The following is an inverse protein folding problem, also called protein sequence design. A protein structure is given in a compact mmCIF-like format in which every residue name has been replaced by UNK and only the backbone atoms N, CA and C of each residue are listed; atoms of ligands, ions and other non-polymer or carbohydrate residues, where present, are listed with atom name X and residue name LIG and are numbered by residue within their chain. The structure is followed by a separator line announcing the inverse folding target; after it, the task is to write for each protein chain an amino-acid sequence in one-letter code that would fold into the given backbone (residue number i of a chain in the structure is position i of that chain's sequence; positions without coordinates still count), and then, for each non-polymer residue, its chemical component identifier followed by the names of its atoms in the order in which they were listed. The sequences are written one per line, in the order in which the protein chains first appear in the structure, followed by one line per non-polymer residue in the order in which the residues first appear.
data_IF_843711897754
#
_entry.id   IF_843711897754
#
_cell.length_a   1.000
_cell.length_b   1.000
_cell.length_c   1.000
_cell.angle_alpha   90.00
_cell.angle_beta   90.00
_cell.angle_gamma   90.00
#
_symmetry.space_group_name_H-M   'P 1'
#
loop_
_entity.id
_entity.type
_entity.pdbx_description
1 polymer ?
#
# COMPACT_ATOMS: atom_id res chain seq x y z
N UNK A 1 5.15 -39.05 61.37
CA UNK A 1 5.88 -38.73 60.30
C UNK A 1 4.89 -38.31 58.87
N UNK A 2 4.76 -37.64 58.28
CA UNK A 2 3.99 -36.64 56.85
C UNK A 2 5.09 -36.75 55.85
N UNK A 3 4.52 -36.90 54.84
CA UNK A 3 5.20 -37.03 53.40
C UNK A 3 4.93 -35.57 53.00
N UNK A 4 6.37 -34.87 52.57
CA UNK A 4 6.43 -33.85 52.27
C UNK A 4 5.35 -33.44 50.59
N UNK A 5 4.56 -32.32 50.17
CA UNK A 5 4.12 -32.02 49.42
C UNK A 5 5.11 -31.19 48.49
N UNK A 6 6.12 -31.93 47.39
CA UNK A 6 6.85 -31.00 46.11
C UNK A 6 5.40 -30.11 45.80
N UNK A 7 5.56 -28.95 45.62
CA UNK A 7 5.07 -27.68 44.57
C UNK A 7 5.48 -28.35 43.61
N UNK A 8 5.02 -28.72 42.61
CA UNK A 8 5.62 -28.13 41.25
C UNK A 8 4.89 -27.14 40.51
N UNK A 9 5.90 -25.82 40.60
CA UNK A 9 6.10 -24.55 40.72
C UNK A 9 5.72 -24.27 38.94
N UNK A 10 4.79 -24.61 38.33
CA UNK A 10 4.58 -24.01 37.04
C UNK A 10 5.11 -22.86 36.61
N UNK A 11 6.47 -23.39 35.89
CA UNK A 11 7.34 -22.50 34.64
C UNK A 11 5.96 -22.22 34.15
N UNK A 12 5.11 -21.23 33.63
CA UNK A 12 4.21 -20.56 32.80
C UNK A 12 5.21 -19.79 32.45
N UNK A 13 6.17 -20.01 31.38
CA UNK A 13 7.05 -19.28 30.44
C UNK A 13 5.99 -18.26 29.72
N UNK A 14 5.97 -16.74 29.93
CA UNK A 14 5.57 -16.16 29.30
C UNK A 14 5.87 -16.22 28.12
N UNK A 15 5.06 -16.10 26.96
CA UNK A 15 5.78 -15.72 25.48
C UNK A 15 6.62 -14.90 25.28
N UNK A 16 7.68 -15.01 25.28
CA UNK A 16 8.70 -13.95 24.91
C UNK A 16 8.26 -13.64 23.76
N UNK A 17 7.86 -12.49 23.65
CA UNK A 17 8.18 -11.14 22.04
C UNK A 17 9.17 -12.25 21.83
N UNK A 18 8.93 -12.70 20.09
CA UNK A 18 9.80 -12.99 19.75
C UNK A 18 9.96 -11.57 18.91
N UNK A 19 11.09 -10.81 18.90
CA UNK A 19 11.60 -9.54 17.88
C UNK A 19 10.16 -9.81 16.71
N UNK A 20 9.43 -9.18 16.87
CA UNK A 20 8.37 -9.10 16.01
C UNK A 20 8.92 -8.53 14.69
N UNK A 21 8.20 -9.37 14.03
CA UNK A 21 8.86 -8.73 12.06
C UNK A 21 7.71 -7.65 11.73
N UNK A 22 8.43 -7.06 10.91
CA UNK A 22 7.94 -5.66 10.57
C UNK A 22 6.55 -6.03 10.06
N UNK A 23 5.35 -5.61 10.83
CA UNK A 23 3.75 -5.98 10.21
C UNK A 23 3.96 -4.64 9.10
N UNK A 24 3.49 -4.34 8.40
CA UNK A 24 3.06 -3.78 7.63
C UNK A 24 1.71 -4.02 6.85
N UNK A 25 1.15 -2.71 6.58
CA UNK A 25 -0.67 -2.75 6.43
C UNK A 25 -0.84 -1.95 5.56
N UNK A 26 -1.11 -2.69 4.35
CA UNK A 26 -1.60 -1.60 3.07
C UNK A 26 -3.34 -1.66 2.99
N UNK A 27 -3.83 -0.61 3.53
CA UNK A 27 -5.28 0.07 3.01
C UNK A 27 -5.77 0.57 2.02
N UNK A 28 -6.47 0.03 0.83
CA UNK A 28 -7.20 0.61 -0.18
C UNK A 28 -8.61 0.47 -0.19
N UNK A 29 -9.00 1.07 -1.80
CA UNK A 29 -10.71 1.18 -2.47
C UNK A 29 -10.76 -0.04 -3.25
N UNK A 30 -9.84 -0.33 -4.35
CA UNK A 30 -10.42 -0.71 -5.37
C UNK A 30 -9.56 -2.23 -5.82
N UNK A 31 -10.11 -3.04 -6.36
CA UNK A 31 -9.77 -4.14 -6.52
C UNK A 31 -8.67 -4.83 -7.75
N UNK A 32 -8.06 -3.69 -8.40
CA UNK A 32 -7.28 -3.66 -9.04
C UNK A 32 -5.69 -3.61 -8.28
N UNK A 33 -5.60 -2.71 -7.43
CA UNK A 33 -5.10 -2.15 -6.39
C UNK A 33 -4.30 -3.55 -5.67
N UNK A 34 -5.42 -3.87 -4.46
CA UNK A 34 -5.49 -5.29 -4.15
C UNK A 34 -4.94 -6.31 -4.83
N UNK A 35 -4.99 -6.25 -6.51
CA UNK A 35 -4.61 -7.53 -6.89
C UNK A 35 -2.60 -7.25 -7.15
N UNK A 36 -2.53 -6.12 -7.66
CA UNK A 36 -1.46 -5.88 -8.25
C UNK A 36 -0.40 -5.63 -6.94
N UNK A 37 -1.22 -4.85 -4.97
CA UNK A 37 -0.22 -5.53 -4.27
C UNK A 37 -0.07 -7.15 -3.86
N UNK A 38 -0.99 -7.96 -3.87
CA UNK A 38 -1.17 -8.84 -3.40
C UNK A 38 0.02 -9.70 -4.87
N UNK A 39 -0.18 -9.42 -5.85
CA UNK A 39 1.24 -9.56 -6.58
C UNK A 39 2.36 -9.41 -6.25
N UNK A 40 2.82 -8.18 -5.84
CA UNK A 40 4.03 -7.73 -5.49
C UNK A 40 4.70 -8.23 -4.27
N UNK A 41 3.54 -8.34 -2.71
CA UNK A 41 4.54 -8.73 -2.31
C UNK A 41 4.74 -10.31 -2.14
N UNK A 42 3.50 -10.78 -2.81
CA UNK A 42 3.86 -12.27 -3.15
C UNK A 42 5.62 -12.59 -3.74
N UNK A 43 5.70 -11.43 -5.07
CA UNK A 43 6.72 -11.48 -5.84
C UNK A 43 8.31 -11.11 -4.44
N UNK A 44 7.96 -10.22 -3.96
CA UNK A 44 8.80 -9.59 -3.51
C UNK A 44 9.42 -10.85 -1.81
N UNK A 45 8.49 -11.77 -1.34
CA UNK A 45 8.06 -13.20 -0.38
C UNK A 45 8.35 -12.40 0.59
N UNK A 46 7.95 -11.04 0.80
CA UNK A 46 6.96 -10.87 1.92
C UNK A 46 5.91 -11.18 3.35
N UNK A 47 6.67 -11.86 4.11
CA UNK A 47 5.66 -12.83 4.76
C UNK A 47 4.72 -12.41 5.87
N UNK A 48 5.46 -10.67 6.23
CA UNK A 48 4.29 -9.85 7.45
C UNK A 48 4.58 -8.62 6.45
N UNK A 49 3.00 -9.39 5.61
CA UNK A 49 2.31 -7.76 4.95
C UNK A 49 0.85 -8.38 5.19
N UNK A 50 0.08 -7.59 5.87
CA UNK A 50 -1.82 -7.65 5.68
C UNK A 50 -2.08 -6.72 4.56
N UNK A 51 -2.59 -7.40 3.44
CA UNK A 51 -2.84 -6.65 2.66
C UNK A 51 -4.65 -6.18 2.59
N UNK A 52 -5.39 -4.92 3.14
CA UNK A 52 -6.57 -4.92 3.81
C UNK A 52 -7.36 -4.12 2.48
N UNK A 53 -7.97 -4.33 1.54
CA UNK A 53 -8.73 -3.65 0.88
C UNK A 53 -10.09 -3.58 1.25
N UNK A 54 -11.25 -2.53 1.61
CA UNK A 54 -12.17 -2.39 2.41
C UNK A 54 -11.73 -2.45 3.57
N UNK A 55 -12.12 -1.08 4.50
CA UNK A 55 -13.21 -1.36 5.82
C UNK A 55 -14.49 -1.27 5.74
N UNK A 56 -14.73 -1.91 7.25
CA UNK A 56 -16.38 -1.78 6.97
C UNK A 56 -17.21 -0.84 7.12
N UNK A 57 -16.59 0.40 7.27
CA UNK A 57 -17.23 1.63 7.08
C UNK A 57 -17.53 1.96 5.54
N UNK A 58 -16.78 1.42 4.49
CA UNK A 58 -17.08 1.64 2.74
C UNK A 58 -15.85 1.97 2.30
N UNK A 59 -15.72 2.17 1.24
CA UNK A 59 -15.34 2.37 0.79
C UNK A 59 -14.15 4.04 0.71
N UNK A 60 -14.66 4.80 0.67
CA UNK A 60 -14.60 5.95 0.35
C UNK A 60 -13.30 6.79 1.16
N UNK A 61 -12.18 7.39 0.78
CA UNK A 61 -10.86 7.85 1.45
C UNK A 61 -10.75 8.31 2.73
N UNK A 62 -11.99 8.89 3.24
CA UNK A 62 -12.21 9.44 4.64
C UNK A 62 -12.30 7.63 5.65
N UNK A 63 -13.23 7.03 5.33
CA UNK A 63 -12.91 5.97 5.88
C UNK A 63 -11.29 4.93 5.62
N UNK A 64 -11.58 4.85 4.85
CA UNK A 64 -9.95 4.07 4.94
C UNK A 64 -9.09 5.29 5.94
N UNK A 65 -8.87 6.16 5.86
CA UNK A 65 -8.15 6.73 7.10
C UNK A 65 -8.53 6.86 8.11
N UNK A 66 -9.54 6.55 8.32
CA UNK A 66 -10.27 5.91 9.93
C UNK A 66 -10.12 4.17 10.09
N UNK A 67 -9.60 3.62 9.37
CA UNK A 67 -9.31 2.62 9.57
C UNK A 67 -7.99 2.90 9.84
N UNK A 68 -7.51 3.21 9.05
CA UNK A 68 -5.87 3.36 8.98
C UNK A 68 -5.46 3.35 10.91
N UNK A 69 -6.05 4.71 11.16
CA UNK A 69 -6.21 5.31 12.82
C UNK A 69 -6.66 4.27 13.70
N UNK A 70 -7.23 3.75 13.49
CA UNK A 70 -7.77 2.74 14.43
C UNK A 70 -6.83 1.56 14.32
N UNK A 71 -6.74 0.88 13.15
CA UNK A 71 -5.54 -0.10 12.83
C UNK A 71 -4.34 0.32 13.72
N UNK A 72 -3.84 1.20 14.01
CA UNK A 72 -3.08 2.16 14.38
C UNK A 72 -2.66 1.93 15.84
N UNK A 73 -3.73 2.21 16.48
CA UNK A 73 -4.24 1.76 18.27
C UNK A 73 -4.20 0.64 18.89
N UNK A 74 -4.32 -0.94 17.71
CA UNK A 74 -4.26 -2.02 17.81
C UNK A 74 -2.75 -2.99 18.66
N UNK A 75 -3.21 -3.11 19.60
CA UNK A 75 -2.11 -3.86 20.40
C UNK A 75 -1.42 -5.31 19.48
N UNK A 76 -0.20 -4.90 19.34
CA UNK A 76 0.56 -5.77 18.53
C UNK A 76 1.20 -4.53 17.65
N UNK A 77 0.93 -3.57 17.25
CA UNK A 77 1.24 -2.27 16.26
C UNK A 77 1.30 -2.97 14.76
N UNK A 78 1.50 -1.58 13.96
CA UNK A 78 2.26 -1.85 12.69
C UNK A 78 3.64 -1.10 12.69
N UNK A 79 4.68 -1.78 12.22
CA UNK A 79 5.39 -0.69 11.62
C UNK A 79 4.94 0.48 10.82
N UNK A 80 4.26 0.48 9.82
CA UNK A 80 3.50 1.31 8.97
C UNK A 80 2.69 0.66 7.89
N UNK A 81 1.62 1.89 7.96
CA UNK A 81 0.44 1.74 7.33
C UNK A 81 0.43 1.99 6.73
N UNK A 82 0.02 2.03 5.26
CA UNK A 82 -0.12 2.69 3.58
C UNK A 82 -1.63 2.68 3.39
N UNK A 83 -2.10 4.26 2.87
CA UNK A 83 -3.57 4.41 2.60
C UNK A 83 -3.49 4.43 0.92
N UNK A 84 -3.52 3.76 0.51
CA UNK A 84 -3.24 3.70 -1.08
C UNK A 84 -4.71 4.05 -1.64
N UNK A 85 -4.86 5.34 -2.31
CA UNK A 85 -5.91 6.27 -2.90
C UNK A 85 -5.67 6.64 -4.14
N UNK A 86 -6.91 6.77 -5.07
CA UNK A 86 -7.09 7.16 -6.17
C UNK A 86 -7.84 8.69 -6.25
N UNK A 87 -7.47 9.74 -6.86
CA UNK A 87 -8.65 10.91 -6.87
C UNK A 87 -9.47 10.92 -6.81
N UNK A 88 -10.57 10.47 -6.41
CA UNK A 88 -11.80 10.22 -6.69
C UNK A 88 -12.28 11.95 -6.65
N UNK A 89 -13.61 11.98 -7.41
CA UNK A 89 -14.34 13.12 -7.49
C UNK A 89 -15.27 13.75 -5.86
N UNK A 90 -15.28 13.14 -5.06
CA UNK A 90 -15.32 13.17 -3.94
C UNK A 90 -14.98 13.98 -2.73
N UNK A 91 -15.35 14.98 -2.18
CA UNK A 91 -15.16 16.01 -1.56
C UNK A 91 -14.44 15.36 -0.13
N UNK A 92 -14.42 14.49 0.05
CA UNK A 92 -13.66 13.26 0.86
C UNK A 92 -12.10 13.56 0.68
N UNK A 93 -11.91 13.55 0.01
CA UNK A 93 -10.53 13.29 -0.51
C UNK A 93 -9.42 14.30 0.14
N UNK A 94 -9.40 15.49 -0.18
CA UNK A 94 -9.39 16.64 0.76
C UNK A 94 -9.03 16.42 2.19
N UNK A 95 -10.24 15.98 2.77
CA UNK A 95 -10.41 15.96 4.31
C UNK A 95 -9.98 14.74 4.89
N UNK A 96 -9.67 13.54 3.97
CA UNK A 96 -8.81 12.36 4.06
C UNK A 96 -7.60 12.64 3.82
N UNK A 97 -6.96 13.35 3.09
CA UNK A 97 -5.29 13.43 2.79
C UNK A 97 -5.05 14.43 4.70
N UNK A 98 -5.75 15.38 4.93
CA UNK A 98 -5.51 16.02 6.03
C UNK A 98 -5.71 15.66 7.17
N UNK A 99 -6.39 14.87 7.18
CA UNK A 99 -6.91 13.98 8.49
C UNK A 99 -5.49 12.69 8.84
N UNK A 100 -5.11 12.14 7.26
CA UNK A 100 -4.22 11.12 7.31
C UNK A 100 -2.83 12.15 7.29
N UNK A 101 -2.64 13.37 7.01
CA UNK A 101 -1.23 14.14 7.27
C UNK A 101 -1.40 14.73 9.15
N UNK A 102 -2.39 15.00 9.32
CA UNK A 102 -2.83 15.49 11.06
C UNK A 102 -2.16 14.35 11.83
N UNK A 103 -2.83 12.87 11.55
CA UNK A 103 -2.52 11.61 12.50
C UNK A 103 -0.81 11.19 12.13
N UNK A 104 -0.45 11.37 11.20
CA UNK A 104 1.01 10.93 10.59
C UNK A 104 1.93 11.50 11.20
N UNK A 105 1.71 12.41 12.28
CA UNK A 105 2.67 13.20 12.72
C UNK A 105 3.04 12.21 14.25
N UNK A 106 2.29 11.21 14.48
CA UNK A 106 2.03 10.62 15.71
C UNK A 106 1.63 8.76 15.56
N UNK A 107 1.55 8.44 14.33
CA UNK A 107 1.32 7.47 13.98
C UNK A 107 1.95 6.72 12.74
N UNK A 108 2.28 5.72 12.11
CA UNK A 108 3.35 5.23 10.99
C UNK A 108 2.32 5.41 9.97
N UNK A 109 1.17 6.23 9.68
CA UNK A 109 0.70 6.45 8.45
C UNK A 109 1.24 6.99 7.05
N UNK A 110 0.61 6.70 6.28
CA UNK A 110 1.69 7.09 4.86
C UNK A 110 0.20 6.97 4.00
N UNK A 111 0.80 7.81 2.93
CA UNK A 111 -0.59 8.09 1.44
C UNK A 111 0.13 7.94 0.57
N UNK A 112 -0.28 6.78 -0.45
CA UNK A 112 0.28 6.47 -2.08
C UNK A 112 -1.03 6.74 -2.73
N UNK A 113 -0.91 7.75 -3.24
CA UNK A 113 -1.83 8.69 -4.36
C UNK A 113 -1.28 8.09 -6.10
N UNK A 114 -2.14 7.75 -6.72
CA UNK A 114 -2.42 7.64 -7.97
C UNK A 114 -3.57 8.38 -8.35
N UNK A 115 -2.85 9.80 -9.67
CA UNK A 115 -4.04 10.60 -9.75
C UNK A 115 -4.18 10.55 -11.67
N UNK A 116 -5.60 10.49 -12.24
CA UNK A 116 -6.60 10.37 -11.72
C UNK A 116 -6.70 9.30 -10.90
N UNK A 117 -6.27 8.20 -11.08
CA UNK A 117 -6.49 6.34 -10.82
C UNK A 117 -5.32 5.53 -10.51
N UNK A 118 -5.47 4.33 -10.26
CA UNK A 118 -4.26 3.55 -10.20
C UNK A 118 -3.82 3.03 -11.21
N UNK A 119 -4.52 2.91 -12.51
CA UNK A 119 -4.12 3.03 -13.69
C UNK A 119 -2.97 3.82 -14.34
N UNK A 120 -2.73 5.26 -13.51
CA UNK A 120 -1.34 5.98 -13.81
C UNK A 120 -0.42 5.20 -13.70
N UNK A 121 -0.64 4.47 -12.28
CA UNK A 121 0.95 3.25 -11.77
C UNK A 121 0.93 2.32 -12.59
N UNK A 122 -0.03 1.56 -13.64
CA UNK A 122 0.33 0.41 -14.07
C UNK A 122 0.33 1.09 -15.72
N UNK A 123 -0.09 2.37 -16.35
CA UNK A 123 0.64 2.97 -17.52
C UNK A 123 2.14 2.87 -17.65
N UNK A 124 2.76 3.94 -16.30
CA UNK A 124 4.17 4.16 -16.02
C UNK A 124 4.87 3.17 -15.77
N UNK A 125 4.51 1.18 -15.89
CA UNK A 125 5.31 0.45 -16.18
C UNK A 125 5.53 0.26 -17.74
N UNK A 126 5.04 0.82 -18.72
CA UNK A 126 4.88 1.16 -20.66
C UNK A 126 5.77 1.93 -20.70
N UNK A 127 5.19 3.08 -20.38
CA UNK A 127 5.78 4.46 -20.55
C UNK A 127 6.28 5.30 -19.68
N UNK A 128 6.84 6.30 -19.95
CA UNK A 128 7.01 7.73 -19.13
C UNK A 128 5.64 8.64 -19.70
N UNK A 129 4.67 8.87 -18.62
CA UNK A 129 3.64 10.41 -19.27
C UNK A 129 3.66 11.21 -18.19
N UNK A 130 3.16 12.85 -18.44
CA UNK A 130 3.27 13.82 -17.57
C UNK A 130 1.94 14.60 -18.65
N UNK A 131 1.17 14.28 -19.49
CA UNK A 131 -0.08 14.20 -19.92
C UNK A 131 -1.20 14.20 -18.80
N UNK A 132 -1.97 15.22 -19.06
CA UNK A 132 -3.34 15.37 -18.40
C UNK A 132 -4.47 14.47 -18.57
N UNK A 133 -4.63 13.76 -18.45
CA UNK A 133 -5.86 13.10 -18.09
C UNK A 133 -7.08 13.05 -17.65
N UNK A 134 -8.57 13.81 -18.47
CA UNK A 134 -9.44 14.37 -17.85
C UNK A 134 -10.20 13.11 -17.20
N UNK A 135 -10.20 12.10 -17.46
CA UNK A 135 -10.30 10.76 -16.06
C UNK A 135 -9.72 9.32 -16.24
N UNK A 136 -10.33 8.69 -15.76
CA UNK A 136 -9.96 7.38 -15.81
C UNK A 136 -9.92 6.46 -16.87
N UNK A 137 -10.71 6.99 -17.88
CA UNK A 137 -11.20 5.99 -19.12
C UNK A 137 -10.13 6.71 -20.07
N UNK A 138 -9.93 7.66 -20.04
CA UNK A 138 -8.56 7.80 -21.03
C UNK A 138 -7.41 7.47 -20.30
N UNK A 139 -6.95 7.47 -19.38
CA UNK A 139 -6.04 6.46 -18.80
C UNK A 139 -6.28 5.00 -19.04
N UNK A 140 -6.99 4.42 -19.29
CA UNK A 140 -7.56 2.84 -19.47
C UNK A 140 -7.65 3.13 -21.18
N UNK A 141 -7.69 3.69 -21.97
CA UNK A 141 -7.59 3.58 -23.02
C UNK A 141 -6.12 3.61 -23.71
N UNK A 142 -5.19 4.75 -23.20
CA UNK A 142 -3.42 4.86 -23.14
C UNK A 142 -3.30 3.49 -22.89
N UNK A 143 -3.58 3.26 -21.57
CA UNK A 143 -3.11 1.68 -21.29
C UNK A 143 -3.09 0.72 -21.69
N UNK A 144 -4.77 0.46 -22.95
CA UNK A 144 -4.71 -0.54 -23.47
C UNK A 144 -3.76 -0.24 -25.08
N UNK A 145 -3.46 0.85 -25.65
CA UNK A 145 -2.43 0.86 -26.14
C UNK A 145 -1.17 -0.58 -26.05
N UNK A 146 -0.90 -0.47 -24.60
CA UNK A 146 0.53 -1.09 -24.14
C UNK A 146 -0.06 -2.70 -24.00
N UNK A 147 -1.33 -2.73 -22.97
CA UNK A 147 -2.32 -3.77 -22.51
C UNK A 147 -3.35 -3.91 -23.30
N UNK A 148 -3.68 -4.47 -24.70
CA UNK A 148 -4.77 -4.50 -25.24
C UNK A 148 -5.81 -5.01 -24.75
N UNK A 149 -5.84 -6.50 -23.58
CA UNK A 149 -6.70 -6.68 -22.99
C UNK A 149 -6.54 -6.31 -21.46
N UNK A 150 -6.22 -5.55 -21.03
CA UNK A 150 -6.26 -4.85 -19.55
C UNK A 150 -7.73 -4.96 -19.18
N UNK A 151 -7.83 -6.02 -18.40
CA UNK A 151 -8.88 -6.16 -17.17
C UNK A 151 -8.49 -5.99 -15.47
N UNK A 152 -9.26 -4.99 -15.54
CA UNK A 152 -9.42 -4.77 -14.19
C UNK A 152 -9.20 -6.32 -12.67
N UNK A 153 -8.99 -5.51 -11.83
CA UNK A 153 -8.45 -6.71 -10.96
C UNK A 153 -8.10 -7.98 -11.18
N UNK A 154 -7.07 -7.73 -12.33
CA UNK A 154 -6.55 -9.51 -13.22
C UNK A 154 -5.41 -9.98 -12.67
N UNK A 155 -5.43 -10.81 -11.57
CA UNK A 155 -4.41 -11.26 -11.08
C UNK A 155 -2.47 -11.74 -11.71
N UNK A 156 -2.86 -12.34 -13.43
CA UNK A 156 -2.07 -12.60 -14.15
C UNK A 156 -1.17 -10.89 -14.81
N UNK A 157 -2.06 -10.47 -15.31
CA UNK A 157 -2.00 -9.13 -15.60
C UNK A 157 -0.39 -8.39 -14.62
N UNK A 158 -1.43 -8.35 -13.06
CA UNK A 158 -0.38 -7.69 -12.05
C UNK A 158 1.17 -8.39 -12.14
N UNK A 159 1.06 -9.64 -12.36
CA UNK A 159 2.19 -10.21 -12.49
C UNK A 159 2.97 -10.12 -13.42
N UNK A 160 2.32 -9.95 -14.37
CA UNK A 160 3.06 -9.65 -15.61
C UNK A 160 3.75 -8.20 -15.70
N UNK A 161 3.32 -7.17 -15.15
CA UNK A 161 3.49 -5.51 -15.07
C UNK A 161 5.09 -5.88 -13.80
N UNK A 162 5.03 -6.47 -12.96
CA UNK A 162 5.62 -6.67 -12.24
C UNK A 162 7.56 -6.67 -12.76
N UNK A 163 7.42 -7.38 -14.15
CA UNK A 163 8.86 -8.27 -15.01
C UNK A 163 9.36 -6.49 -15.56
N UNK A 164 8.66 -5.30 -15.20
CA UNK A 164 8.77 -3.91 -15.47
C UNK A 164 8.63 -2.73 -14.69
N UNK A 165 8.75 -3.36 -13.24
CA UNK A 165 8.71 -2.44 -11.93
C UNK A 165 9.81 -1.74 -12.12
N UNK A 166 11.22 -1.98 -12.23
CA UNK A 166 11.97 -0.82 -12.11
C UNK A 166 11.79 0.36 -13.43
N UNK A 167 11.27 -0.05 -14.68
CA UNK A 167 10.56 0.72 -15.71
C UNK A 167 9.64 1.67 -14.94
N UNK A 168 8.63 1.15 -13.66
CA UNK A 168 7.44 1.70 -13.37
C UNK A 168 8.04 2.74 -12.18
N UNK A 169 9.07 2.47 -11.45
CA UNK A 169 10.08 3.05 -10.46
C UNK A 169 9.98 4.55 -10.63
N UNK A 170 11.35 4.70 -12.28
CA UNK A 170 11.98 4.98 -12.77
C UNK A 170 11.26 6.45 -13.46
N UNK A 171 9.77 6.00 -13.78
CA UNK A 171 8.93 6.92 -14.50
C UNK A 171 7.94 7.40 -13.57
N UNK A 172 7.66 7.00 -12.35
CA UNK A 172 7.12 7.46 -11.34
C UNK A 172 8.21 8.57 -10.90
N UNK A 173 9.50 8.34 -10.50
CA UNK A 173 10.02 9.23 -9.73
C UNK A 173 10.30 10.18 -10.50
N UNK A 174 10.66 10.16 -12.08
CA UNK A 174 10.65 11.29 -13.26
C UNK A 174 9.46 12.19 -12.80
N UNK A 175 8.09 11.59 -13.03
CA UNK A 175 6.66 11.98 -13.02
C UNK A 175 6.99 13.13 -11.91
N UNK A 176 7.00 12.70 -10.56
CA UNK A 176 6.76 13.32 -9.50
C UNK A 176 8.19 14.60 -9.02
N UNK A 177 8.97 14.74 -9.62
CA UNK A 177 9.80 15.77 -10.08
C UNK A 177 9.63 16.57 -10.63
N UNK A 178 8.49 16.49 -11.42
CA UNK A 178 7.99 17.97 -12.55
C UNK A 178 6.89 18.51 -11.60
N UNK A 179 6.66 18.32 -10.75
CA UNK A 179 5.32 18.48 -10.08
C UNK A 179 5.69 18.88 -8.53
N UNK A 180 5.66 20.46 -8.41
CA UNK A 180 5.83 21.20 -6.81
C UNK A 180 5.12 20.48 -5.81
N UNK A 181 4.02 19.60 -6.24
CA UNK A 181 2.65 19.40 -4.94
C UNK A 181 2.43 17.65 -5.78
N UNK A 182 2.70 16.78 -4.96
CA UNK A 182 1.26 15.99 -5.35
C UNK A 182 0.42 16.05 -4.96
N UNK A 183 -0.33 15.54 -5.68
CA UNK A 183 -2.09 16.07 -5.62
C UNK A 183 -2.07 16.87 -7.44
N UNK A 184 -1.65 17.08 -7.89
CA UNK A 184 -1.80 17.56 -9.37
C UNK A 184 -2.60 16.07 -10.53
N UNK A 185 -2.82 16.70 -11.44
CA UNK A 185 -2.91 15.45 -12.25
C UNK A 185 -1.68 15.41 -13.52
N UNK A 186 -1.42 15.25 -14.05
CA UNK A 186 -1.05 13.56 -13.28
C UNK A 186 0.03 13.50 -12.28
N UNK A 187 -0.34 12.64 -11.38
CA UNK A 187 0.59 12.36 -10.09
C UNK A 187 0.51 10.82 -9.78
N UNK A 188 1.65 10.16 -8.91
CA UNK A 188 1.50 9.62 -8.29
C UNK A 188 3.06 8.89 -7.48
N UNK A 189 2.18 8.53 -6.02
CA UNK A 189 3.31 8.73 -4.48
C UNK A 189 3.31 7.29 -4.43
N UNK A 190 2.65 6.07 -5.43
CA UNK A 190 3.06 4.54 -5.11
C UNK A 190 4.21 3.97 -5.02
N UNK A 191 5.03 4.37 -5.97
CA UNK A 191 6.51 4.12 -6.12
C UNK A 191 7.08 4.30 -4.74
N UNK A 192 7.03 5.06 -3.71
CA UNK A 192 7.43 5.26 -2.43
C UNK A 192 6.96 4.29 -1.70
N UNK A 193 5.71 3.56 -1.37
CA UNK A 193 5.33 2.61 -1.00
C UNK A 193 6.42 1.47 -1.37
N UNK A 194 6.40 1.10 -2.87
CA UNK A 194 7.09 -0.20 -3.69
C UNK A 194 8.70 -0.02 -3.26
N UNK A 195 8.88 1.07 -3.12
CA UNK A 195 10.07 1.52 -2.59
C UNK A 195 10.33 0.78 -1.39
N UNK A 196 10.12 1.12 -0.01
CA UNK A 196 9.76 0.72 1.13
C UNK A 196 9.27 -1.11 1.64
N UNK A 197 8.54 -1.48 0.42
CA UNK A 197 8.52 -2.71 0.42
C UNK A 197 9.60 -3.57 -0.17
N UNK A 198 10.55 -2.72 -1.13
CA UNK A 198 11.37 -3.18 -1.56
C UNK A 198 12.59 -3.69 -0.60
N UNK A 199 13.08 -2.20 0.18
CA UNK A 199 13.83 -1.67 1.23
C UNK A 199 13.51 -2.98 2.25
N UNK A 200 12.36 -3.62 2.84
CA UNK A 200 12.17 -4.35 3.36
C UNK A 200 12.20 -5.46 3.33
N UNK A 201 12.73 -6.15 2.07
CA UNK A 201 12.72 -7.31 1.50
C UNK A 201 14.07 -7.27 1.53
N UNK A 202 14.74 -6.44 1.29
CA UNK A 202 16.18 -6.57 1.20
C UNK A 202 16.88 -6.64 2.18
N UNK A 203 16.10 -5.86 3.58
CA UNK A 203 16.63 -5.95 4.73
C UNK A 203 16.39 -7.41 5.27
N UNK A 204 15.00 -8.19 4.87
CA UNK A 204 14.82 -9.57 5.59
C UNK A 204 15.74 -11.00 4.42
N UNK A 205 16.17 -10.46 3.47
CA UNK A 205 17.41 -11.37 2.68
C UNK A 205 18.43 -11.30 3.59
N UNK A 206 19.09 -10.18 4.19
CA UNK A 206 20.24 -9.72 5.05
C UNK A 206 20.68 -10.42 5.98
N UNK A 207 19.01 -10.88 7.08
CA UNK A 207 19.20 -11.28 8.53
C UNK A 207 19.40 -12.79 8.33
#
# INVERSE_FOLDING_TARGET
MAPCARSLRSLRRKPGRKPGRALILIIGEGDTERAYFRALCANLRLPNIEVQFSCRQGSAPINIVDCAVQKAKEPGGYESIWCVFDRDEHESFARARAKLQQHARRMPLHEALSIPCFELWLLLHFEFTDALFPNCNALIQRLRQHLPQYIKANAAQARALLAKLEDALLNAQRLESRYAHIGDNPSTSVHRLVRHLQDIAAKDSRA
#
